data_IF_907290805906
#
_entry.id   IF_907290805906
#
_cell.length_a   1.000
_cell.length_b   1.000
_cell.length_c   1.000
_cell.angle_alpha   90.00
_cell.angle_beta   90.00
_cell.angle_gamma   90.00
#
_symmetry.space_group_name_H-M   'P 1'
#
loop_
_entity.id
_entity.type
_entity.pdbx_description
1 polymer ?
#
# COMPACT_ATOMS: atom_id res chain seq x y z
N UNK A 1 18.05 1.71 4.06
CA UNK A 1 19.34 1.05 5.39
C UNK A 1 19.42 -0.34 5.54
N UNK A 2 19.93 -0.98 4.78
CA UNK A 2 20.57 -2.39 4.90
C UNK A 2 20.91 -2.69 6.24
N UNK A 3 21.24 -2.15 7.29
CA UNK A 3 22.31 -2.18 8.65
C UNK A 3 21.29 -3.41 9.38
N UNK A 4 19.92 -3.32 9.73
CA UNK A 4 19.13 -3.81 10.39
C UNK A 4 18.59 -5.16 9.58
N UNK A 5 19.56 -5.72 8.17
CA UNK A 5 18.67 -6.64 7.56
C UNK A 5 18.91 -8.52 8.60
N UNK A 6 20.01 -8.19 9.26
CA UNK A 6 19.83 -9.50 10.53
C UNK A 6 19.13 -9.71 11.32
N UNK A 7 18.40 -8.40 11.49
CA UNK A 7 17.31 -8.89 13.00
C UNK A 7 15.75 -9.20 12.14
N UNK A 8 15.98 -9.20 11.13
CA UNK A 8 14.62 -9.29 10.54
C UNK A 8 14.42 -10.85 10.51
N UNK A 9 13.39 -11.60 11.36
CA UNK A 9 12.96 -12.89 10.64
C UNK A 9 12.76 -13.15 9.90
N UNK A 10 12.64 -14.39 9.59
CA UNK A 10 12.36 -14.78 8.03
C UNK A 10 10.85 -15.01 7.79
N UNK A 11 10.17 -14.27 6.98
CA UNK A 11 8.66 -14.46 6.75
C UNK A 11 7.63 -13.28 7.70
N UNK A 12 8.33 -12.61 8.18
CA UNK A 12 7.50 -11.50 8.86
C UNK A 12 6.81 -10.85 8.33
N UNK A 13 7.24 -10.84 6.54
CA UNK A 13 6.34 -9.52 5.89
C UNK A 13 6.08 -10.34 4.54
N UNK A 14 4.75 -10.60 4.39
CA UNK A 14 4.76 -11.37 2.98
C UNK A 14 3.07 -11.13 2.36
N UNK A 15 3.77 -9.42 1.64
CA UNK A 15 2.39 -9.08 1.27
C UNK A 15 2.00 -9.79 0.07
N UNK A 16 3.08 -10.32 -0.54
CA UNK A 16 2.72 -11.04 -1.86
C UNK A 16 2.68 -12.49 -1.90
N UNK A 17 2.85 -13.11 -0.52
CA UNK A 17 2.75 -14.60 -0.14
C UNK A 17 4.29 -15.30 -0.33
N UNK A 18 4.60 -16.37 -0.30
CA UNK A 18 6.23 -17.14 -0.53
C UNK A 18 6.42 -18.38 -1.01
N UNK A 19 7.04 -18.80 -1.10
CA UNK A 19 7.11 -20.32 -1.76
C UNK A 19 6.49 -20.47 -3.42
N UNK A 20 6.20 -21.46 -3.63
CA UNK A 20 5.93 -22.06 -4.94
C UNK A 20 4.66 -21.19 -5.57
N UNK A 21 4.16 -20.63 -4.45
CA UNK A 21 2.87 -19.78 -5.19
C UNK A 21 2.75 -17.91 -4.26
N UNK A 22 4.28 -17.79 -4.52
CA UNK A 22 4.11 -16.17 -4.67
C UNK A 22 3.30 -15.30 -5.71
N UNK A 23 3.12 -14.38 -5.16
CA UNK A 23 2.60 -13.41 -6.49
C UNK A 23 4.01 -13.36 -8.08
N UNK A 24 3.30 -14.42 -8.77
CA UNK A 24 3.80 -13.68 -9.91
C UNK A 24 4.26 -12.04 -10.64
N UNK A 25 3.17 -11.41 -10.20
CA UNK A 25 2.87 -10.00 -10.33
C UNK A 25 3.70 -9.00 -9.34
N UNK A 26 4.65 -9.88 -8.75
CA UNK A 26 4.89 -8.95 -7.35
C UNK A 26 6.29 -7.74 -7.63
N UNK A 27 6.76 -7.90 -9.42
CA UNK A 27 8.11 -6.78 -9.32
C UNK A 27 6.76 -6.20 -10.43
N UNK A 28 5.87 -6.32 -10.94
CA UNK A 28 5.23 -5.31 -11.62
C UNK A 28 4.36 -4.67 -11.18
N UNK A 29 3.80 -4.94 -10.13
CA UNK A 29 3.00 -4.22 -9.25
C UNK A 29 4.24 -3.57 -8.29
N UNK A 30 5.14 -4.16 -7.58
CA UNK A 30 6.05 -2.52 -7.02
C UNK A 30 6.67 -1.46 -8.28
N UNK A 31 7.01 -2.14 -9.46
CA UNK A 31 7.31 -1.23 -10.20
C UNK A 31 6.07 -0.02 -10.59
N UNK A 32 4.86 -0.71 -10.86
CA UNK A 32 3.59 0.10 -10.84
C UNK A 32 3.12 1.33 -9.91
N UNK A 33 3.22 0.52 -8.98
CA UNK A 33 3.17 1.60 -7.47
C UNK A 33 4.47 2.56 -7.31
N UNK A 34 5.74 2.24 -7.66
CA UNK A 34 6.75 3.37 -7.02
C UNK A 34 6.46 4.38 -8.47
N UNK A 35 6.25 4.54 -9.83
CA UNK A 35 5.82 5.30 -10.38
C UNK A 35 4.80 6.21 -10.23
N UNK A 36 3.69 5.87 -10.20
CA UNK A 36 2.76 6.31 -9.80
C UNK A 36 2.52 6.86 -8.59
N UNK A 37 3.32 6.42 -7.30
CA UNK A 37 4.14 7.55 -5.68
C UNK A 37 4.73 8.53 -6.32
N UNK A 38 5.98 8.40 -7.23
CA UNK A 38 6.95 9.30 -7.53
C UNK A 38 6.22 10.07 -8.18
N UNK A 39 5.02 9.88 -9.42
CA UNK A 39 4.77 10.94 -10.31
C UNK A 39 3.66 11.87 -9.17
N UNK A 40 3.16 11.13 -8.44
CA UNK A 40 1.81 11.97 -7.14
C UNK A 40 3.07 12.91 -6.92
N UNK A 41 3.76 12.35 -6.06
CA UNK A 41 4.81 13.53 -4.97
C UNK A 41 5.35 14.68 -5.72
N UNK A 42 5.66 13.75 -7.10
CA UNK A 42 6.38 15.65 -7.72
C UNK A 42 5.39 16.51 -8.23
N UNK A 43 4.12 15.91 -8.66
CA UNK A 43 3.23 16.83 -9.46
C UNK A 43 2.18 17.45 -8.45
N UNK A 44 1.97 16.91 -7.27
CA UNK A 44 0.32 17.26 -6.19
C UNK A 44 1.15 17.36 -4.95
N UNK A 45 0.20 18.26 -4.26
CA UNK A 45 0.44 18.57 -3.01
C UNK A 45 -1.37 18.26 -2.17
N UNK A 46 -0.47 16.92 -1.39
CA UNK A 46 -1.36 16.30 -0.79
C UNK A 46 -1.76 17.25 0.16
N UNK A 47 -3.52 17.75 0.52
CA UNK A 47 -3.64 18.42 1.87
C UNK A 47 -4.79 17.73 2.49
N UNK A 48 -5.10 17.98 3.44
CA UNK A 48 -6.37 17.41 4.48
C UNK A 48 -7.43 17.94 4.18
N UNK A 49 -8.42 17.62 3.78
CA UNK A 49 -9.53 18.10 4.00
C UNK A 49 -10.66 17.80 5.40
N UNK A 50 -11.66 19.05 5.37
CA UNK A 50 -12.51 18.16 7.01
C UNK A 50 -13.14 17.11 6.60
N UNK A 51 -12.87 16.02 5.68
CA UNK A 51 -13.33 15.00 5.81
C UNK A 51 -12.64 13.62 5.12
N UNK A 52 -11.51 13.90 5.55
CA UNK A 52 -10.25 13.24 5.80
C UNK A 52 -10.66 12.33 7.12
N UNK A 53 -10.32 11.50 7.38
CA UNK A 53 -10.82 10.58 8.66
C UNK A 53 -9.17 10.29 8.97
N UNK A 54 -9.15 10.52 10.01
CA UNK A 54 -7.96 10.43 10.90
C UNK A 54 -8.10 10.08 12.34
N UNK A 55 -7.75 8.90 12.97
CA UNK A 55 -7.34 7.90 12.10
C UNK A 55 -7.62 7.15 10.87
N UNK A 56 -7.35 6.67 9.66
CA UNK A 56 -7.78 6.22 8.61
C UNK A 56 -8.46 4.45 8.76
N UNK A 57 -9.82 5.04 8.83
CA UNK A 57 -10.88 3.75 8.93
C UNK A 57 -10.87 2.97 7.92
N UNK A 58 -10.45 1.35 7.98
CA UNK A 58 -10.85 0.28 7.18
C UNK A 58 -11.83 -0.47 7.31
N UNK A 59 -12.57 -1.03 5.97
CA UNK A 59 -13.38 -1.41 5.72
C UNK A 59 -12.82 -3.22 5.35
N UNK A 60 -13.04 -3.90 5.96
CA UNK A 60 -12.55 -5.63 5.79
C UNK A 60 -13.39 -6.04 4.28
N UNK A 61 -12.95 -6.61 3.39
CA UNK A 61 -13.66 -7.49 2.14
C UNK A 61 -12.82 -8.53 2.63
N UNK A 62 -13.87 -9.42 1.62
CA UNK A 62 -13.36 -11.00 1.58
C UNK A 62 -11.61 -11.29 1.37
N UNK A 63 -11.08 -10.58 0.63
CA UNK A 63 -10.13 -10.72 -0.23
C UNK A 63 -9.11 -9.24 0.74
N UNK A 64 -9.36 -8.26 -0.02
CA UNK A 64 -8.59 -6.97 0.64
C UNK A 64 -9.03 -6.09 1.49
N UNK A 65 -8.37 -5.62 2.09
CA UNK A 65 -8.59 -4.14 2.83
C UNK A 65 -8.61 -3.00 2.35
N UNK A 66 -9.37 -2.36 2.38
CA UNK A 66 -9.77 -1.02 1.77
C UNK A 66 -10.14 -0.03 2.58
N UNK A 67 -9.78 1.37 1.92
CA UNK A 67 -10.14 2.64 3.23
C UNK A 67 -11.97 3.05 3.53
N UNK A 68 -12.49 2.78 4.11
CA UNK A 68 -13.85 2.58 4.43
C UNK A 68 -14.69 3.79 3.75
N UNK A 69 -14.02 4.86 3.69
CA UNK A 69 -14.40 5.90 2.54
C UNK A 69 -13.42 6.50 1.75
N UNK A 70 -13.82 6.09 0.25
CA UNK A 70 -13.26 6.43 -1.01
C UNK A 70 -13.99 7.94 -1.66
N UNK A 71 -12.62 8.58 -2.38
CA UNK A 71 -12.66 10.13 -3.26
C UNK A 71 -14.25 9.09 -4.10
N UNK A 72 -14.75 8.00 -4.55
CA UNK A 72 -16.03 7.93 -5.09
C UNK A 72 -17.67 8.09 -4.45
N UNK A 73 -17.03 8.42 -2.96
CA UNK A 73 -18.51 8.64 -2.17
C UNK A 73 -18.89 9.94 -2.01
N UNK A 74 -17.83 10.30 -2.91
CA UNK A 74 -17.99 12.19 -2.80
C UNK A 74 -18.42 12.51 -3.88
N UNK A 75 -18.96 12.11 -4.97
CA UNK A 75 -19.87 12.27 -5.96
C UNK A 75 -21.31 11.67 -5.95
#
# INVERSE_FOLDING_TARGET
>A
MPENKHLIKPYTYLPFGGGPRNCVGMRLGLLQIKICLAHMVLKYQFVRTPKTDVPLQYQRSIQMIYPKRSFADTL
#
